data_IF_716873840544
#
_entry.id   IF_716873840544
#
_cell.length_a   1.000
_cell.length_b   1.000
_cell.length_c   1.000
_cell.angle_alpha   90.00
_cell.angle_beta   90.00
_cell.angle_gamma   90.00
#
_symmetry.space_group_name_H-M   'P 1'
#
loop_
_entity.id
_entity.type
_entity.pdbx_description
1 polymer ?
#
# COMPACT_ATOMS: atom_id res chain seq x y z
N UNK A 1 2.81 16.99 14.61
CA UNK A 1 2.37 17.26 13.34
C UNK A 1 0.60 17.97 14.14
N UNK A 2 0.85 19.27 13.49
CA UNK A 2 -0.12 20.58 14.60
C UNK A 2 -1.69 19.88 13.54
N UNK A 3 -2.58 19.71 14.24
CA UNK A 3 -3.69 18.79 13.59
C UNK A 3 -4.85 20.18 13.42
N UNK A 4 -4.78 20.63 12.11
CA UNK A 4 -5.92 21.89 12.31
C UNK A 4 -7.07 21.70 12.50
N UNK A 5 -7.94 22.26 13.38
CA UNK A 5 -9.74 21.54 13.56
C UNK A 5 -10.31 21.50 12.32
N UNK A 6 -9.93 22.03 11.16
CA UNK A 6 -10.89 22.28 9.86
C UNK A 6 -10.68 20.87 8.75
N UNK A 7 -9.59 20.43 9.69
CA UNK A 7 -8.83 19.18 8.60
C UNK A 7 -9.75 17.67 9.66
N UNK A 8 -10.13 18.26 10.78
CA UNK A 8 -10.72 17.12 11.65
C UNK A 8 -12.45 16.96 11.31
N UNK A 9 -13.14 18.58 11.13
CA UNK A 9 -14.20 18.45 10.72
C UNK A 9 -14.88 18.09 9.32
N UNK A 10 -13.84 18.09 8.65
CA UNK A 10 -14.32 17.75 7.49
C UNK A 10 -14.34 16.18 7.35
N UNK A 11 -13.26 15.21 7.81
CA UNK A 11 -13.31 14.06 8.47
C UNK A 11 -14.10 13.48 8.92
N UNK A 12 -15.16 13.75 10.13
CA UNK A 12 -16.65 13.22 10.43
C UNK A 12 -17.28 13.02 9.11
N UNK A 13 -17.69 13.72 8.05
CA UNK A 13 -18.19 13.37 7.19
C UNK A 13 -17.85 13.02 5.64
N UNK A 14 -16.25 12.28 5.92
CA UNK A 14 -15.84 11.20 5.12
C UNK A 14 -16.46 9.65 5.30
N UNK A 15 -16.82 8.91 3.91
CA UNK A 15 -17.61 8.05 3.57
C UNK A 15 -16.53 6.55 4.64
N UNK A 16 -16.92 6.04 5.25
CA UNK A 16 -16.34 4.61 6.07
C UNK A 16 -15.63 4.44 5.07
N UNK A 17 -16.50 4.09 4.15
CA UNK A 17 -15.90 3.09 2.89
C UNK A 17 -14.42 3.50 2.28
N UNK A 18 -14.84 5.19 1.52
CA UNK A 18 -13.57 5.74 1.39
C UNK A 18 -12.53 5.73 2.15
N UNK A 19 -12.83 5.54 3.74
CA UNK A 19 -11.37 6.11 4.74
C UNK A 19 -11.22 4.36 4.55
N UNK A 20 -11.65 3.33 4.57
CA UNK A 20 -11.43 1.96 4.74
C UNK A 20 -10.24 1.68 3.51
N UNK A 21 -10.47 2.02 2.47
CA UNK A 21 -10.07 2.34 1.21
C UNK A 21 -8.60 3.24 1.31
N UNK A 22 -8.51 4.45 1.58
CA UNK A 22 -7.50 5.04 1.99
C UNK A 22 -6.46 4.52 2.40
N UNK A 23 -7.13 3.67 3.94
CA UNK A 23 -6.24 3.05 4.97
C UNK A 23 -5.67 2.11 4.28
N UNK A 24 -6.51 1.03 3.86
CA UNK A 24 -5.82 -0.28 3.42
C UNK A 24 -4.31 0.47 2.44
N UNK A 25 -4.75 1.46 1.21
CA UNK A 25 -3.59 1.65 0.83
C UNK A 25 -2.40 1.72 0.94
N UNK A 26 -2.50 2.68 2.15
CA UNK A 26 -1.27 3.29 3.61
C UNK A 26 -1.20 1.65 3.60
N UNK A 27 -1.58 1.00 4.28
CA UNK A 27 -0.69 -0.43 4.65
C UNK A 27 -0.30 -1.15 3.75
N UNK A 28 -0.76 -1.00 2.44
CA UNK A 28 0.23 -1.63 1.47
C UNK A 28 1.83 -0.55 1.10
N UNK A 29 1.58 0.76 1.06
CA UNK A 29 2.69 1.94 0.85
C UNK A 29 3.83 1.57 1.90
N UNK A 30 3.36 1.58 2.91
CA UNK A 30 4.44 1.09 3.89
C UNK A 30 4.93 -0.30 4.15
N UNK A 31 3.81 -1.11 3.68
CA UNK A 31 4.47 -2.50 3.36
C UNK A 31 5.68 -2.66 2.45
N UNK A 32 5.17 -2.22 1.27
CA UNK A 32 6.38 -2.15 0.29
C UNK A 32 7.80 -1.34 0.49
N UNK A 33 7.02 -0.37 1.33
CA UNK A 33 8.81 0.70 1.84
C UNK A 33 9.45 -0.37 2.62
N UNK A 34 8.55 -1.08 3.51
CA UNK A 34 9.57 -1.66 4.31
C UNK A 34 10.62 -3.32 3.79
N UNK A 35 10.22 -3.44 2.85
CA UNK A 35 10.43 -4.39 1.73
C UNK A 35 11.90 -3.74 0.95
N UNK A 36 11.22 -2.38 0.34
CA UNK A 36 12.33 -2.30 -0.33
C UNK A 36 14.01 -1.52 0.82
N UNK A 37 13.30 -1.08 2.04
CA UNK A 37 14.49 -0.98 3.31
C UNK A 37 15.09 -2.33 3.82
N UNK A 38 14.23 -3.18 3.92
CA UNK A 38 15.08 -4.66 4.41
C UNK A 38 15.68 -4.89 2.78
N UNK A 39 16.10 -4.86 1.80
CA UNK A 39 17.03 -4.98 0.59
C UNK A 39 17.43 -3.97 -0.02
N UNK A 40 17.77 -2.99 1.03
CA UNK A 40 18.62 -1.72 0.83
C UNK A 40 18.48 -1.32 -0.23
N UNK A 41 17.04 -1.39 -1.16
CA UNK A 41 16.46 -0.52 -2.17
C UNK A 41 15.43 0.69 -2.11
N UNK A 42 15.67 1.53 -3.11
CA UNK A 42 15.13 2.85 -3.42
C UNK A 42 14.08 2.72 -4.08
N UNK A 43 13.26 3.73 -3.91
CA UNK A 43 11.86 4.20 -5.29
C UNK A 43 12.31 3.86 -6.58
N UNK A 44 13.86 4.40 -6.63
CA UNK A 44 14.06 4.41 -8.06
C UNK A 44 14.49 2.81 -8.49
N UNK A 45 14.93 2.12 -7.25
CA UNK A 45 15.34 0.75 -7.93
C UNK A 45 13.78 -0.32 -8.40
N UNK A 46 13.33 -0.18 -7.48
CA UNK A 46 12.05 -0.75 -8.00
C UNK A 46 11.24 0.04 -9.20
N UNK A 47 11.42 1.50 -9.69
CA UNK A 47 10.89 1.74 -11.02
C UNK A 47 11.52 1.28 -11.93
N UNK A 48 13.12 0.64 -11.67
CA UNK A 48 13.50 0.10 -12.76
C UNK A 48 13.02 -1.10 -13.08
N UNK A 49 13.24 -2.22 -12.03
CA UNK A 49 12.57 -2.95 -12.04
C UNK A 49 11.57 -3.59 -12.75
N UNK A 50 10.48 -2.48 -12.67
CA UNK A 50 9.09 -2.72 -13.05
C UNK A 50 9.58 -1.92 -14.34
N UNK A 51 10.02 -1.27 -14.94
CA UNK A 51 10.37 -0.18 -16.31
C UNK A 51 9.55 0.62 -16.47
N UNK A 52 9.25 1.38 -14.87
CA UNK A 52 7.83 2.57 -14.39
C UNK A 52 9.19 3.62 -14.69
N UNK A 53 8.16 4.82 -14.82
CA UNK A 53 8.90 5.80 -14.26
C UNK A 53 9.26 6.18 -12.67
N UNK A 54 10.38 6.40 -12.36
CA UNK A 54 10.35 7.01 -11.00
C UNK A 54 9.16 7.78 -10.38
N UNK A 55 8.67 9.09 -11.43
CA UNK A 55 7.63 9.61 -10.79
C UNK A 55 6.19 9.02 -10.64
N UNK A 56 6.18 7.45 -11.34
CA UNK A 56 5.16 7.28 -10.90
C UNK A 56 5.15 5.81 -9.57
N UNK A 57 6.44 5.81 -9.24
CA UNK A 57 6.24 4.98 -8.35
C UNK A 57 5.76 6.28 -6.54
N UNK A 58 7.02 7.28 -7.16
CA UNK A 58 6.67 8.16 -6.32
C UNK A 58 5.35 8.35 -6.27
N UNK A 59 4.44 8.73 -6.96
CA UNK A 59 2.83 8.56 -7.09
C UNK A 59 2.25 7.64 -5.84
N UNK A 60 2.82 6.50 -5.98
CA UNK A 60 2.05 5.11 -5.58
C UNK A 60 2.20 4.88 -3.86
N UNK A 61 3.37 5.90 -3.93
CA UNK A 61 4.08 6.07 -2.53
C UNK A 61 3.38 7.10 -2.00
N UNK A 62 2.48 8.08 -2.49
CA UNK A 62 1.64 9.09 -2.04
C UNK A 62 0.54 8.38 -0.81
N UNK A 63 0.14 7.04 -1.02
CA UNK A 63 -0.87 6.59 -0.47
C UNK A 63 -2.09 6.59 -0.95
N UNK A 64 -2.54 7.56 -2.20
CA UNK A 64 -3.93 7.83 -2.62
C UNK A 64 -3.85 7.20 -4.12
N UNK A 65 -3.18 5.91 -4.09
CA UNK A 65 -3.16 5.64 -5.39
C UNK A 65 -3.88 4.06 -4.87
N UNK A 66 -4.63 3.63 -6.13
CA UNK A 66 -5.45 2.45 -6.18
C UNK A 66 -4.83 1.57 -6.88
N UNK A 67 -4.46 0.69 -5.61
CA UNK A 67 -3.46 -0.70 -6.32
C UNK A 67 -4.84 -1.80 -7.11
N UNK A 68 -3.94 -2.24 -8.38
CA UNK A 68 -4.74 -3.35 -8.42
C UNK A 68 -3.96 -4.52 -8.46
N UNK A 69 -5.12 -5.39 -8.35
CA UNK A 69 -4.09 -6.54 -8.00
C UNK A 69 -3.42 -6.78 -8.90
N UNK A 70 -3.11 -6.97 -10.22
CA UNK A 70 -2.20 -6.85 -11.44
C UNK A 70 -0.89 -6.26 -10.89
N UNK A 71 -1.31 -4.81 -10.24
CA UNK A 71 -0.13 -3.87 -9.81
C UNK A 71 0.29 -4.50 -8.63
N UNK A 72 -0.18 -5.21 -7.55
CA UNK A 72 0.43 -5.81 -6.58
C UNK A 72 1.52 -7.13 -7.21
N UNK A 73 0.56 -7.83 -7.64
CA UNK A 73 1.03 -8.86 -7.96
C UNK A 73 2.46 -8.69 -9.03
N UNK A 74 2.75 -7.44 -9.96
CA UNK A 74 4.03 -7.44 -10.46
C UNK A 74 5.13 -6.96 -9.52
N UNK A 75 4.36 -6.04 -8.62
CA UNK A 75 5.52 -5.58 -7.22
C UNK A 75 6.02 -6.42 -6.75
N UNK A 76 5.35 -7.48 -6.17
CA UNK A 76 5.51 -8.78 -5.64
C UNK A 76 6.59 -9.54 -6.47
N UNK A 77 6.66 -9.86 -7.60
CA UNK A 77 7.57 -10.48 -8.76
C UNK A 77 8.47 -9.63 -8.49
N UNK A 78 8.54 -8.50 -9.01
CA UNK A 78 9.93 -7.68 -8.86
C UNK A 78 10.62 -7.86 -7.54
N UNK A 79 10.07 -7.51 -6.18
CA UNK A 79 10.27 -7.80 -5.02
C UNK A 79 10.99 -8.78 -4.41
N UNK A 80 10.17 -9.90 -4.98
CA UNK A 80 10.39 -11.30 -4.76
C UNK A 80 9.85 -11.37 -3.20
N UNK A 81 8.84 -10.97 -3.12
CA UNK A 81 8.13 -10.62 -1.34
C UNK A 81 6.99 -10.52 -1.46
N UNK A 82 6.22 -10.89 -0.41
CA UNK A 82 4.57 -11.32 -0.24
C UNK A 82 4.73 -9.59 0.17
N UNK A 83 3.10 -8.55 -0.59
CA UNK A 83 2.68 -7.65 -0.01
C UNK A 83 1.43 -7.68 0.43
N UNK A 84 0.62 -8.54 0.20
CA UNK A 84 -0.62 -8.65 0.69
C UNK A 84 -0.99 -9.94 0.66
N UNK A 85 -1.39 -10.58 1.74
CA UNK A 85 -2.11 -12.13 2.08
C UNK A 85 -3.68 -12.01 2.19
N UNK A 86 -4.41 -13.24 1.92
CA UNK A 86 -5.42 -13.30 2.43
C UNK A 86 -5.99 -14.02 3.66
N UNK A 87 -6.60 -13.00 4.49
CA UNK A 87 -7.21 -13.65 5.49
C UNK A 87 -8.03 -15.29 5.34
N UNK A 88 -7.13 -16.22 5.86
CA UNK A 88 -7.90 -18.18 6.52
C UNK A 88 -8.61 -17.83 7.27
N UNK A 89 -9.78 -17.65 7.69
CA UNK A 89 -10.08 -18.54 8.98
C UNK A 89 -10.03 -19.79 8.86
N UNK A 90 -8.78 -20.25 9.67
CA UNK A 90 -8.97 -21.32 10.27
C UNK A 90 -10.46 -22.04 10.87
N UNK A 91 -11.12 -22.30 10.32
CA UNK A 91 -12.17 -23.41 10.35
C UNK A 91 -11.86 -24.57 11.43
N UNK A 92 -11.57 -24.19 12.87
CA UNK A 92 -11.65 -25.17 13.69
C UNK A 92 -13.15 -26.12 13.45
N UNK A 93 -12.84 -27.17 12.50
CA UNK A 93 -13.90 -28.33 12.70
C UNK A 93 -13.28 -28.95 13.70
N UNK A 94 -14.34 -28.91 14.50
CA UNK A 94 -14.56 -29.46 16.03
C UNK A 94 -14.61 -31.18 15.64
N UNK A 95 -14.34 -32.22 15.62
CA UNK A 95 -14.52 -33.04 15.56
C UNK A 95 -14.79 -34.07 16.49
#
# INVERSE_FOLDING_TARGET
>A
MRRSKILEERRKHVDPEIRKSVDLSFQIVDRIHDILVSKGMKQKDLALLLGKREAEISKWMRGTHNFTIDTLVSIENALQAPILNVVHQDLEICV
#
